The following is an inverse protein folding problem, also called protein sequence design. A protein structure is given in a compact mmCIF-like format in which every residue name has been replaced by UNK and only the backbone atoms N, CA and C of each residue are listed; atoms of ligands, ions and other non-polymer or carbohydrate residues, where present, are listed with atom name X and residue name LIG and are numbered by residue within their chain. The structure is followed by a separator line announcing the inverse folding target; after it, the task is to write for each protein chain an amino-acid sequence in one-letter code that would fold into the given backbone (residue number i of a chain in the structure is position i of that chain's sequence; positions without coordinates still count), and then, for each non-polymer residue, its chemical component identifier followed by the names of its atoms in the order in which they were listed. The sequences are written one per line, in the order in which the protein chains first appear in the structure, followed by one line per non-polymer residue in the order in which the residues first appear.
data_IF_855295136104
#
_entry.id   IF_855295136104
#
_cell.length_a   1.000
_cell.length_b   1.000
_cell.length_c   1.000
_cell.angle_alpha   90.00
_cell.angle_beta   90.00
_cell.angle_gamma   90.00
#
_symmetry.space_group_name_H-M   'P 1'
#
loop_
_entity.id
_entity.type
_entity.pdbx_description
1 polymer ?
#
# COMPACT_ATOMS: atom_id res chain seq x y z
N UNK A 1 -9.92 -2.33 -9.57
CA UNK A 1 -10.82 -3.38 -9.44
C UNK A 1 -11.58 -3.04 -8.12
N UNK A 2 -12.78 -3.29 -8.31
CA UNK A 2 -13.74 -3.58 -7.33
C UNK A 2 -14.20 -5.14 -6.81
N UNK A 3 -13.79 -5.32 -5.88
CA UNK A 3 -13.72 -7.12 -5.81
C UNK A 3 -14.37 -7.13 -4.04
N UNK A 4 -15.65 -7.73 -4.05
CA UNK A 4 -16.56 -7.42 -2.65
C UNK A 4 -15.89 -8.94 -2.15
N UNK A 5 -14.96 -9.89 -1.59
CA UNK A 5 -15.22 -10.63 -0.73
C UNK A 5 -14.12 -11.35 0.31
N UNK A 6 -14.59 -11.66 1.02
CA UNK A 6 -14.65 -12.33 2.71
C UNK A 6 -12.56 -12.66 2.70
N UNK A 7 -12.36 -12.69 3.20
CA UNK A 7 -10.74 -12.31 3.96
C UNK A 7 -10.22 -14.02 3.65
N UNK A 8 -9.17 -14.26 3.32
CA UNK A 8 -8.97 -16.00 3.55
C UNK A 8 -8.15 -16.86 1.96
N UNK A 9 -8.45 -16.23 0.63
CA UNK A 9 -8.70 -16.92 -0.49
C UNK A 9 -6.89 -17.02 -1.57
N UNK A 10 -6.35 -16.11 -0.82
CA UNK A 10 -5.26 -15.99 -1.79
C UNK A 10 -4.82 -15.13 -2.73
N UNK A 11 -6.44 -13.93 -2.76
CA UNK A 11 -6.49 -12.82 -3.82
C UNK A 11 -5.47 -11.90 -3.03
N UNK A 12 -5.37 -11.40 -2.38
CA UNK A 12 -3.82 -10.50 -1.55
C UNK A 12 -2.95 -10.56 -2.01
N UNK A 13 -2.71 -12.15 -2.44
CA UNK A 13 -1.59 -12.29 -2.83
C UNK A 13 -1.16 -12.71 -4.36
N UNK A 14 -2.45 -13.22 -5.03
CA UNK A 14 -2.39 -12.79 -6.84
C UNK A 14 -1.91 -11.20 -7.01
N UNK A 15 -2.89 -10.23 -6.27
CA UNK A 15 -2.73 -9.07 -6.57
C UNK A 15 -1.98 -7.91 -6.00
N UNK A 16 -1.41 -8.76 -4.92
CA UNK A 16 -0.28 -7.56 -4.64
C UNK A 16 0.95 -8.03 -5.31
N UNK A 17 0.85 -9.35 -5.45
CA UNK A 17 2.07 -10.00 -6.29
C UNK A 17 2.08 -8.91 -7.76
N UNK A 18 1.25 -9.09 -8.62
CA UNK A 18 0.78 -8.63 -9.82
C UNK A 18 1.13 -7.15 -9.62
N UNK A 19 0.65 -6.40 -8.68
CA UNK A 19 1.02 -4.90 -8.13
C UNK A 19 2.28 -4.52 -7.87
N UNK A 20 3.36 -5.22 -7.33
CA UNK A 20 4.86 -5.01 -7.04
C UNK A 20 5.60 -5.40 -8.20
N UNK A 21 5.11 -6.25 -9.24
CA UNK A 21 5.85 -6.83 -10.31
C UNK A 21 5.57 -5.35 -11.65
N UNK A 22 4.26 -4.85 -11.55
CA UNK A 22 4.18 -3.19 -12.49
C UNK A 22 5.13 -2.23 -11.69
N UNK A 23 5.24 -2.56 -10.35
CA UNK A 23 6.22 -0.79 -9.60
C UNK A 23 7.55 -1.45 -9.39
N UNK A 24 8.39 -2.24 -9.47
CA UNK A 24 9.44 -2.70 -9.96
C UNK A 24 10.28 -1.84 -11.01
N UNK A 25 10.94 -1.07 -10.50
CA UNK A 25 12.19 -0.35 -11.16
C UNK A 25 12.11 1.15 -11.53
N UNK A 26 10.24 1.54 -11.00
CA UNK A 26 9.89 2.89 -11.00
C UNK A 26 10.29 3.66 -9.76
N UNK A 27 9.85 4.99 -10.16
CA UNK A 27 9.75 5.71 -8.52
C UNK A 27 8.53 6.41 -8.77
N UNK A 28 8.75 7.17 -7.35
CA UNK A 28 7.70 8.34 -7.22
C UNK A 28 5.78 7.14 -6.98
N UNK A 29 5.29 7.71 -6.49
CA UNK A 29 4.21 6.78 -6.00
C UNK A 29 3.27 6.25 -7.29
N UNK A 30 3.21 5.29 -7.17
CA UNK A 30 2.44 4.07 -8.33
C UNK A 30 1.18 3.74 -8.15
N UNK A 31 1.15 3.28 -6.93
CA UNK A 31 -0.37 3.13 -6.62
C UNK A 31 -0.74 3.72 -4.97
N UNK A 32 -1.95 3.33 -4.74
CA UNK A 32 -2.85 3.53 -3.52
C UNK A 32 -3.63 2.50 -3.52
N UNK A 33 -3.54 2.15 -2.28
CA UNK A 33 -4.68 0.89 -2.12
C UNK A 33 -5.20 1.33 -0.82
N UNK A 34 -6.84 1.75 -0.99
CA UNK A 34 -7.69 2.14 -0.12
C UNK A 34 -8.08 0.62 0.91
N UNK A 35 -8.12 0.63 2.53
CA UNK A 35 -8.70 0.35 3.30
C UNK A 35 -9.87 0.26 3.67
N UNK A 36 -11.19 -0.21 4.13
CA UNK A 36 -12.20 0.33 5.24
C UNK A 36 -11.53 0.97 6.65
N UNK A 37 -10.58 0.18 7.17
CA UNK A 37 -10.22 0.95 8.19
C UNK A 37 -8.80 0.42 8.61
N UNK A 38 -7.93 1.12 9.87
CA UNK A 38 -6.41 0.86 9.87
C UNK A 38 -6.31 -0.51 10.13
N UNK A 39 -7.01 -1.30 10.60
CA UNK A 39 -6.54 -2.59 10.71
C UNK A 39 -6.49 -3.68 9.69
N UNK A 40 -7.35 -3.14 8.59
CA UNK A 40 -7.26 -4.42 7.46
C UNK A 40 -6.60 -3.49 6.31
N UNK A 41 -6.03 -2.15 6.66
CA UNK A 41 -4.42 -2.05 5.69
C UNK A 41 -3.62 -2.10 5.98
N UNK A 42 -2.91 -2.46 7.49
CA UNK A 42 -2.19 -3.20 8.13
C UNK A 42 -1.76 -4.06 7.82
N UNK A 43 -2.68 -5.00 7.89
CA UNK A 43 -2.83 -6.35 7.17
C UNK A 43 -2.38 -6.63 5.70
N UNK A 44 -2.98 -5.83 5.13
CA UNK A 44 -2.61 -5.78 3.34
C UNK A 44 -1.17 -5.33 3.55
N UNK A 45 -0.58 -3.86 4.06
CA UNK A 45 0.36 -3.77 4.14
C UNK A 45 1.80 -4.16 3.92
N UNK A 46 1.43 -4.99 5.33
CA UNK A 46 2.33 -6.14 6.02
C UNK A 46 2.49 -7.30 4.67
N UNK A 47 1.70 -8.24 4.34
CA UNK A 47 1.49 -9.02 3.20
C UNK A 47 2.27 -8.46 1.63
N UNK A 48 2.23 -7.03 1.61
CA UNK A 48 3.07 -6.35 0.04
C UNK A 48 4.35 -6.16 1.01
N UNK A 49 4.96 -5.97 1.76
CA UNK A 49 5.79 -5.46 2.06
C UNK A 49 6.64 -7.02 2.21
N UNK A 50 5.96 -8.17 2.65
CA UNK A 50 6.63 -9.30 2.48
C UNK A 50 6.83 -9.76 1.45
N UNK A 51 5.82 -9.70 0.23
CA UNK A 51 5.86 -9.73 -1.16
C UNK A 51 7.05 -9.13 -1.47
N UNK A 52 7.36 -7.47 -1.22
CA UNK A 52 8.28 -6.64 -2.18
C UNK A 52 9.60 -6.77 -1.50
N UNK A 53 9.64 -7.60 -0.77
CA UNK A 53 10.99 -8.28 0.15
C UNK A 53 11.93 -8.30 -1.22
N UNK A 54 13.64 -7.70 -1.46
CA UNK A 54 14.15 -7.82 -2.17
C UNK A 54 13.94 -7.30 -3.85
N UNK A 55 13.29 -6.46 -4.00
CA UNK A 55 12.73 -5.86 -4.94
C UNK A 55 12.86 -4.59 -5.36
N UNK A 56 12.86 -3.89 -4.23
CA UNK A 56 13.68 -2.18 -4.09
C UNK A 56 12.01 -1.60 -4.49
N UNK A 57 10.78 -2.45 -4.45
CA UNK A 57 9.52 -1.69 -4.28
C UNK A 57 9.62 -0.97 -2.46
N UNK A 58 9.16 -0.08 -2.45
CA UNK A 58 8.58 0.10 -0.84
C UNK A 58 7.35 0.43 -0.63
N UNK A 59 6.56 0.43 0.66
CA UNK A 59 5.09 0.28 1.32
C UNK A 59 5.35 1.17 2.04
N UNK A 60 4.46 2.43 2.13
CA UNK A 60 4.02 3.29 2.57
C UNK A 60 2.58 2.87 3.18
N UNK A 61 2.34 3.16 5.07
CA UNK A 61 0.99 3.53 5.04
C UNK A 61 0.70 4.61 5.61
N UNK A 62 -0.74 4.83 5.34
CA UNK A 62 -1.63 5.96 5.12
C UNK A 62 -2.98 6.15 6.33
N UNK A 63 -2.26 6.77 7.16
CA UNK A 63 -3.29 6.69 8.55
C UNK A 63 -3.51 7.96 9.26
N UNK A 64 -4.63 7.92 10.20
CA UNK A 64 -4.52 9.00 10.94
C UNK A 64 -3.86 8.78 12.29
N UNK A 65 -4.09 9.90 13.26
CA UNK A 65 -3.15 9.55 14.02
C UNK A 65 -1.40 9.89 14.35
N UNK A 66 -1.15 10.02 13.46
CA UNK A 66 0.27 10.97 12.78
C UNK A 66 0.45 11.95 11.91
N UNK A 67 1.30 13.17 11.87
CA UNK A 67 1.48 14.46 11.07
C UNK A 67 1.29 13.92 9.36
N UNK A 68 1.07 14.52 8.80
CA UNK A 68 0.18 14.10 7.30
C UNK A 68 1.79 13.92 6.29
N UNK A 69 2.31 14.97 6.83
CA UNK A 69 3.59 15.87 6.38
C UNK A 69 4.57 14.77 6.30
N UNK A 70 5.05 13.85 7.75
CA UNK A 70 5.64 12.73 7.29
C UNK A 70 5.42 11.43 6.67
N UNK A 71 4.34 11.52 5.64
CA UNK A 71 3.26 10.85 5.31
C UNK A 71 4.12 10.98 3.94
N UNK A 72 3.82 12.36 3.16
CA UNK A 72 3.97 13.50 1.85
C UNK A 72 5.59 12.69 1.84
N UNK A 73 6.57 13.29 2.90
CA UNK A 73 7.98 12.96 2.78
C UNK A 73 8.51 11.54 2.46
N UNK A 74 7.56 10.48 3.02
CA UNK A 74 7.91 9.34 2.40
C UNK A 74 7.31 9.18 1.12
N UNK A 75 6.63 9.69 0.36
CA UNK A 75 6.51 9.52 -0.86
C UNK A 75 7.31 10.31 -1.46
N UNK A 76 7.98 11.45 -1.16
CA UNK A 76 8.75 12.44 -1.52
C UNK A 76 10.16 11.65 -2.13
N UNK A 77 10.60 10.59 -1.12
CA UNK A 77 11.56 9.96 -0.84
C UNK A 77 11.82 8.29 -2.55
N UNK A 78 10.74 8.82 -2.89
CA UNK A 78 10.75 7.69 -3.89
C UNK A 78 10.05 6.64 -4.06
N UNK A 79 8.83 6.24 -3.15
CA UNK A 79 8.60 5.13 -2.54
C UNK A 79 7.08 4.94 -3.54
N UNK A 80 6.94 3.67 -3.51
CA UNK A 80 5.72 3.07 -5.19
C UNK A 80 4.38 2.75 -4.53
N UNK A 81 4.24 2.50 -3.51
CA UNK A 81 3.34 2.12 -2.48
C UNK A 81 2.83 2.82 -2.25
N UNK A 82 1.43 3.00 -1.89
CA UNK A 82 0.38 3.90 -1.06
C UNK A 82 -0.39 2.40 -0.31
N UNK A 83 -0.85 2.80 1.18
CA UNK A 83 -1.86 1.86 2.03
C UNK A 83 -2.62 2.78 2.49
N UNK A 84 -4.01 2.70 2.21
CA UNK A 84 -4.20 3.84 3.72
C UNK A 84 -6.20 3.75 3.54
N UNK A 85 -6.11 4.82 4.79
CA UNK A 85 -8.25 4.68 4.76
C UNK A 85 -8.74 6.13 3.71
N UNK A 86 -9.44 6.25 2.89
CA UNK A 86 -9.78 6.76 1.79
C UNK A 86 -9.85 8.46 3.18
N UNK A 87 -10.27 8.59 3.91
CA UNK A 87 -9.82 10.25 4.85
C UNK A 87 -8.66 10.39 4.69
N UNK A 88 -8.13 9.45 4.80
CA UNK A 88 -6.72 10.21 5.27
C UNK A 88 -5.78 10.51 4.08
N UNK A 89 -6.06 10.02 2.77
CA UNK A 89 -5.63 9.81 2.01
C UNK A 89 -5.93 10.46 0.66
N UNK A 90 -6.74 11.34 0.89
CA UNK A 90 -7.87 12.50 0.57
C UNK A 90 -7.10 13.86 1.46
N UNK A 91 -6.96 13.93 2.53
CA UNK A 91 -6.34 14.73 3.33
C UNK A 91 -5.13 15.05 2.61
#
# INVERSE_FOLDING_TARGET
IVRHDQTGTGKTGAFGIHLIEKVVGKQGLQSVILAPQRGWGMEVAEQLREFSRGQGVQVVTVFGGKPIERQIKAFKKGRQNGVGTPGRVID
#
